data_IF_489895308577
#
_entry.id   IF_489895308577
#
_cell.length_a   1.000
_cell.length_b   1.000
_cell.length_c   1.000
_cell.angle_alpha   90.00
_cell.angle_beta   90.00
_cell.angle_gamma   90.00
#
_symmetry.space_group_name_H-M   'P 1'
#
loop_
_entity.id
_entity.type
_entity.pdbx_description
1 polymer ?
#
# COMPACT_ATOMS: atom_id res chain seq x y z
N UNK A 1 12.18 -5.67 8.79
CA UNK A 1 11.47 -5.81 7.82
C UNK A 1 10.13 -5.37 8.18
N UNK A 2 9.18 -5.43 8.78
CA UNK A 2 7.83 -4.50 9.12
C UNK A 2 7.98 -3.38 8.47
N UNK A 3 8.82 -2.34 9.09
CA UNK A 3 8.76 -0.97 9.13
C UNK A 3 9.06 -0.42 7.56
N UNK A 4 9.76 -1.29 6.76
CA UNK A 4 10.55 -1.38 5.02
C UNK A 4 8.95 -1.53 4.62
N UNK A 5 8.41 -2.30 4.78
CA UNK A 5 7.18 -2.92 3.99
C UNK A 5 5.92 -2.14 4.79
N UNK A 6 6.04 -1.66 5.93
CA UNK A 6 5.09 -0.15 6.24
C UNK A 6 5.32 1.29 5.71
N UNK A 7 6.33 1.59 4.08
CA UNK A 7 6.97 2.44 3.77
C UNK A 7 7.59 3.87 4.77
N UNK A 8 8.16 3.18 6.26
CA UNK A 8 8.11 3.79 6.39
C UNK A 8 10.06 4.81 6.56
N UNK A 9 10.42 3.81 5.74
CA UNK A 9 12.16 3.62 5.34
C UNK A 9 11.87 3.56 3.82
N UNK A 10 13.22 4.41 3.61
CA UNK A 10 13.43 4.52 1.92
C UNK A 10 14.10 2.95 1.74
N UNK A 11 13.70 2.58 0.02
CA UNK A 11 14.61 1.05 0.01
C UNK A 11 16.05 0.79 -0.38
N UNK A 12 16.02 -0.23 -0.39
CA UNK A 12 17.80 -0.51 -0.48
C UNK A 12 18.44 0.27 -1.73
N UNK A 13 19.51 0.59 -1.69
CA UNK A 13 20.29 1.35 -2.29
C UNK A 13 20.39 0.83 -3.76
N UNK A 14 20.47 -0.78 -4.27
CA UNK A 14 20.16 -0.94 -5.55
C UNK A 14 18.86 -0.99 -6.19
N UNK A 15 17.64 -0.65 -5.19
CA UNK A 15 16.37 -0.77 -5.71
C UNK A 15 15.73 -0.70 -7.17
N UNK A 16 16.48 0.84 -7.34
CA UNK A 16 15.82 1.31 -8.58
C UNK A 16 16.70 0.53 -9.75
N UNK A 17 17.95 0.09 -9.74
CA UNK A 17 18.27 -1.08 -10.81
C UNK A 17 17.09 -2.13 -10.51
N UNK A 18 16.66 -2.34 -9.61
CA UNK A 18 16.03 -4.06 -9.69
C UNK A 18 14.69 -3.60 -10.16
N UNK A 19 14.18 -2.42 -9.54
CA UNK A 19 12.37 -2.39 -9.95
C UNK A 19 12.63 -1.90 -11.26
N UNK A 20 13.12 -0.37 -11.42
CA UNK A 20 13.07 0.55 -11.89
C UNK A 20 12.57 1.26 -12.06
N UNK A 21 12.05 2.28 -10.92
CA UNK A 21 11.95 3.18 -10.31
C UNK A 21 12.29 3.61 -8.86
N UNK A 22 12.77 5.03 -8.88
CA UNK A 22 12.89 5.52 -7.19
C UNK A 22 11.82 5.95 -7.13
N UNK A 23 11.76 5.48 -5.95
CA UNK A 23 10.47 5.54 -5.19
C UNK A 23 10.82 7.05 -4.44
N UNK A 24 9.40 7.66 -3.91
CA UNK A 24 9.84 9.53 -3.08
C UNK A 24 8.91 8.99 -2.08
N UNK A 25 9.41 9.84 -0.98
CA UNK A 25 8.96 10.00 0.78
C UNK A 25 7.58 10.95 0.57
N UNK A 26 6.21 11.01 0.76
CA UNK A 26 5.54 11.97 1.36
C UNK A 26 5.51 11.73 3.11
N UNK A 27 4.84 13.39 3.78
CA UNK A 27 4.43 13.39 4.92
C UNK A 27 3.35 13.23 4.98
N UNK A 28 2.75 12.06 5.63
CA UNK A 28 1.15 11.96 6.52
C UNK A 28 1.07 12.63 7.97
N UNK A 29 -0.38 12.98 8.16
CA UNK A 29 -0.46 13.56 9.11
C UNK A 29 -0.07 12.07 10.22
N UNK A 30 0.13 10.86 10.20
CA UNK A 30 0.07 9.39 10.47
C UNK A 30 1.64 8.87 10.57
N UNK A 31 2.55 9.49 9.89
CA UNK A 31 3.95 9.73 10.16
C UNK A 31 4.12 9.62 8.42
N UNK A 32 5.65 9.37 8.11
CA UNK A 32 6.30 9.08 6.75
C UNK A 32 5.89 8.14 6.23
N UNK A 33 5.70 7.77 4.76
CA UNK A 33 5.25 7.14 4.00
C UNK A 33 6.06 6.80 2.51
N UNK A 34 6.68 6.20 1.97
CA UNK A 34 7.20 5.41 0.23
C UNK A 34 6.43 5.47 -0.64
N UNK A 35 6.67 6.00 -1.56
CA UNK A 35 5.64 6.07 -2.74
C UNK A 35 5.71 5.12 -4.13
N UNK A 36 5.45 4.45 -4.64
CA UNK A 36 5.96 4.28 -5.96
C UNK A 36 4.99 5.48 -6.99
N UNK A 37 5.98 5.95 -7.65
CA UNK A 37 5.50 6.83 -8.10
C UNK A 37 4.29 6.39 -9.39
N UNK A 38 4.34 5.22 -9.87
CA UNK A 38 3.69 4.52 -11.11
C UNK A 38 2.55 3.76 -10.50
N UNK A 39 2.66 3.86 -9.05
CA UNK A 39 1.35 3.15 -8.48
C UNK A 39 0.40 4.35 -8.48
N UNK A 40 -1.06 3.23 -8.33
CA UNK A 40 -2.44 3.96 -7.98
C UNK A 40 -3.29 2.85 -7.90
N UNK A 41 -4.58 3.48 -7.04
CA UNK A 41 -5.51 3.03 -6.58
C UNK A 41 -6.45 2.33 -7.83
N UNK A 42 -6.88 1.48 -7.65
CA UNK A 42 -7.82 0.86 -9.17
C UNK A 42 -8.57 0.06 -8.32
N UNK A 43 -10.05 0.53 -8.84
CA UNK A 43 -11.15 -0.06 -8.62
C UNK A 43 -12.36 -0.75 -10.30
N UNK A 44 -13.07 -1.36 -10.23
CA UNK A 44 -13.50 -1.49 -11.50
C UNK A 44 -14.45 -0.17 -11.59
N UNK A 45 -14.55 0.38 -12.99
CA UNK A 45 -15.45 1.54 -13.77
C UNK A 45 -15.01 2.85 -13.12
N UNK A 46 -14.21 2.83 -11.78
CA UNK A 46 -13.61 3.94 -11.14
C UNK A 46 -14.46 4.63 -10.77
N UNK A 47 -15.79 3.78 -9.67
CA UNK A 47 -16.94 4.19 -8.85
C UNK A 47 -16.64 4.59 -7.62
N UNK A 48 -15.30 4.66 -6.60
CA UNK A 48 -14.86 4.55 -5.68
C UNK A 48 -13.61 6.31 -5.48
N UNK A 49 -13.21 6.49 -4.54
CA UNK A 49 -12.08 7.73 -4.15
C UNK A 49 -11.23 7.20 -4.54
N UNK A 50 -11.07 6.79 -5.95
CA UNK A 50 -9.34 6.59 -6.26
C UNK A 50 -8.91 8.11 -6.22
N UNK A 51 -8.81 9.06 -6.67
CA UNK A 51 -8.07 10.48 -5.94
C UNK A 51 -7.74 10.52 -4.56
N UNK A 52 -8.44 9.76 -3.42
CA UNK A 52 -7.92 10.37 -2.23
C UNK A 52 -7.91 9.00 -1.44
N UNK A 53 -7.65 7.69 -1.82
CA UNK A 53 -6.69 6.26 -1.78
C UNK A 53 -5.57 6.45 -2.54
N UNK A 54 -5.29 7.09 -3.76
CA UNK A 54 -4.51 7.20 -4.64
C UNK A 54 -2.62 7.55 -3.84
N UNK A 55 -2.64 8.01 -2.50
CA UNK A 55 -1.49 8.11 -1.64
C UNK A 55 -1.54 6.59 -0.87
N UNK A 56 -2.46 6.14 -0.13
CA UNK A 56 -2.50 4.83 0.38
C UNK A 56 -2.11 3.58 -1.10
N UNK A 57 -2.59 4.08 -2.03
CA UNK A 57 -2.19 2.74 -2.65
C UNK A 57 -0.99 2.52 -3.54
N UNK A 58 -0.26 4.03 -3.64
CA UNK A 58 1.08 4.05 -4.23
C UNK A 58 2.27 3.94 -3.10
N UNK A 59 1.80 3.70 -1.64
CA UNK A 59 2.56 3.23 -0.18
C UNK A 59 2.32 1.91 -0.43
N UNK A 60 1.48 1.25 -0.66
CA UNK A 60 0.59 -0.46 -0.97
C UNK A 60 1.51 -1.11 -1.88
N UNK A 61 1.90 -0.31 -3.18
CA UNK A 61 2.04 -0.89 -4.17
C UNK A 61 3.95 -0.50 -3.89
N UNK A 62 4.67 0.29 -3.45
CA UNK A 62 5.86 0.33 -2.80
C UNK A 62 6.30 -1.09 -2.32
N UNK A 63 5.56 -1.22 -0.73
CA UNK A 63 5.42 -2.37 -0.19
C UNK A 63 5.22 -3.40 -1.26
N UNK A 64 4.57 -4.05 -2.01
CA UNK A 64 4.40 -5.06 -2.49
C UNK A 64 5.88 -5.39 -3.73
N UNK A 65 6.63 -3.94 -4.04
CA UNK A 65 7.70 -3.91 -4.71
C UNK A 65 8.81 -4.16 -4.32
N UNK A 66 8.83 -4.10 -2.90
CA UNK A 66 9.51 -4.76 -2.18
C UNK A 66 9.75 -5.84 -1.88
N UNK A 67 8.44 -6.57 -2.16
CA UNK A 67 8.24 -7.84 -1.97
C UNK A 67 9.24 -8.70 -3.45
N UNK A 68 9.21 -7.95 -4.50
CA UNK A 68 9.31 -8.56 -5.84
C UNK A 68 10.67 -8.41 -5.48
N UNK A 69 11.06 -7.28 -4.89
CA UNK A 69 13.13 -6.88 -5.03
C UNK A 69 13.26 -8.19 -4.13
N UNK A 70 13.19 -8.30 -3.11
CA UNK A 70 13.62 -9.48 -2.74
C UNK A 70 13.57 -10.42 -3.15
N UNK A 71 12.71 -11.10 -3.33
CA UNK A 71 12.38 -12.12 -4.91
C UNK A 71 13.41 -12.25 -5.67
N UNK A 72 13.62 -11.36 -6.59
CA UNK A 72 14.54 -11.03 -7.73
C UNK A 72 16.01 -11.15 -6.83
N UNK A 73 16.46 -10.72 -5.86
CA UNK A 73 17.68 -10.93 -5.38
C UNK A 73 18.15 -12.19 -4.93
N UNK A 74 16.81 -13.16 -4.61
CA UNK A 74 16.84 -14.62 -4.72
C UNK A 74 16.56 -15.01 -3.01
N UNK A 75 16.63 -13.76 -2.65
CA UNK A 75 15.65 -14.04 -0.83
C UNK A 75 14.51 -13.77 -0.55
N UNK A 76 13.49 -14.30 -0.94
CA UNK A 76 11.83 -13.81 -1.04
C UNK A 76 11.18 -14.35 0.27
N UNK A 77 10.44 -12.86 0.51
CA UNK A 77 10.35 -12.66 1.95
C UNK A 77 8.64 -13.70 1.96
N UNK A 78 8.28 -13.77 3.13
CA UNK A 78 7.44 -15.30 3.55
C UNK A 78 6.30 -14.11 4.15
N UNK A 79 4.85 -14.73 4.04
CA UNK A 79 3.73 -14.53 4.02
C UNK A 79 3.45 -13.09 4.75
N UNK A 80 3.87 -13.04 5.88
CA UNK A 80 3.77 -12.07 7.17
C UNK A 80 4.26 -10.56 6.22
N UNK A 81 5.08 -11.02 5.52
CA UNK A 81 5.29 -9.84 4.75
C UNK A 81 4.42 -8.84 4.04
N UNK A 82 4.01 -9.76 2.85
CA UNK A 82 2.65 -9.37 2.41
C UNK A 82 1.48 -8.78 3.61
N UNK A 83 1.02 -9.38 4.48
CA UNK A 83 0.43 -8.79 5.54
C UNK A 83 0.54 -7.91 5.77
N UNK A 84 1.81 -7.44 6.01
CA UNK A 84 2.41 -6.23 6.93
C UNK A 84 1.93 -5.40 5.47
N UNK A 85 2.23 -5.31 4.71
CA UNK A 85 2.32 -3.96 3.76
C UNK A 85 -0.03 -3.84 3.22
N UNK A 86 -0.20 -5.04 3.65
CA UNK A 86 -1.63 -5.65 3.20
C UNK A 86 -2.29 -4.49 4.89
N UNK A 87 -2.03 -4.78 5.61
CA UNK A 87 -2.53 -3.92 6.71
C UNK A 87 -1.91 -2.85 7.12
N UNK A 88 -0.88 -2.35 6.82
CA UNK A 88 -0.64 -0.42 6.52
C UNK A 88 -2.21 0.06 5.22
N UNK A 89 -2.14 -0.55 4.49
CA UNK A 89 -2.70 -0.16 3.16
C UNK A 89 -4.26 -0.08 4.05
N UNK A 90 -4.75 -1.27 4.50
CA UNK A 90 -5.89 -0.85 5.47
C UNK A 90 -5.79 0.05 6.04
N UNK A 91 -4.93 0.70 7.45
CA UNK A 91 -4.40 1.31 8.23
C UNK A 91 -4.66 2.72 7.13
N UNK A 92 -3.82 3.19 6.58
CA UNK A 92 -3.62 4.64 5.87
C UNK A 92 -4.96 5.15 5.53
N UNK A 93 -5.96 3.59 4.78
CA UNK A 93 -7.49 4.41 4.19
C UNK A 93 -8.67 4.94 5.53
N UNK A 94 -8.40 3.99 6.34
CA UNK A 94 -8.94 4.48 7.57
C UNK A 94 -8.54 5.49 8.30
N UNK A 95 -7.30 5.65 7.98
CA UNK A 95 -6.86 6.84 8.91
C UNK A 95 -7.35 8.00 8.23
N UNK A 96 -7.43 8.24 6.90
CA UNK A 96 -7.59 9.41 5.98
C UNK A 96 -9.29 9.03 5.88
N UNK A 97 -9.98 8.18 6.50
CA UNK A 97 -11.47 8.58 6.51
C UNK A 97 -12.02 9.07 7.89
N UNK A 98 -10.98 8.59 9.00
CA UNK A 98 -11.42 9.05 10.31
C UNK A 98 -10.81 11.13 10.59
N UNK A 99 -9.86 11.53 9.47
CA UNK A 99 -9.05 12.74 9.60
C UNK A 99 -10.40 13.33 8.81
N UNK A 100 -11.55 12.59 8.32
CA UNK A 100 -12.52 13.44 7.28
C UNK A 100 -13.55 14.78 8.51
N UNK A 101 -13.73 16.05 8.47
CA UNK A 101 -14.19 16.91 9.11
C UNK A 101 -15.81 16.11 8.85
N UNK A 102 -16.20 16.14 7.81
CA UNK A 102 -18.40 16.12 8.36
C UNK A 102 -18.54 14.60 8.28
N UNK A 103 -19.41 14.05 8.85
CA UNK A 103 -19.98 12.88 9.36
C UNK A 103 -19.98 12.06 8.16
N UNK A 104 -21.10 12.08 7.25
CA UNK A 104 -20.96 11.73 6.09
C UNK A 104 -19.78 11.66 5.13
N UNK A 105 -18.84 11.92 5.40
CA UNK A 105 -17.71 11.73 4.58
C UNK A 105 -17.00 10.80 5.33
N UNK A 106 -16.90 10.80 6.47
CA UNK A 106 -16.07 9.76 7.48
C UNK A 106 -17.68 8.37 6.86
N UNK A 107 -17.90 7.92 7.37
CA UNK A 107 -18.97 6.96 6.71
C UNK A 107 -18.13 6.42 5.34
N UNK A 108 -19.08 7.24 4.59
CA UNK A 108 -18.41 7.09 2.89
C UNK A 108 -16.79 6.57 2.48
N UNK A 109 -15.95 7.22 3.09
CA UNK A 109 -14.75 6.90 3.15
C UNK A 109 -14.04 5.68 3.88
N UNK A 110 -14.93 5.26 5.22
CA UNK A 110 -15.06 3.91 5.85
C UNK A 110 -15.31 3.34 5.22
N UNK A 111 -16.29 2.94 4.64
CA UNK A 111 -17.12 2.29 3.67
C UNK A 111 -16.01 1.67 2.67
N UNK A 112 -15.66 2.60 1.70
CA UNK A 112 -14.75 2.16 0.81
C UNK A 112 -13.42 1.68 0.85
N UNK A 113 -12.70 2.54 2.59
CA UNK A 113 -11.69 1.71 2.81
C UNK A 113 -11.73 -0.11 3.01
N UNK A 114 -13.20 -0.26 3.54
CA UNK A 114 -13.36 -1.35 4.42
C UNK A 114 -13.45 -2.16 2.57
N UNK A 115 -14.19 -1.84 1.70
CA UNK A 115 -13.71 -2.25 0.72
C UNK A 115 -12.58 -2.74 -0.01
N UNK A 116 -12.03 -1.87 -0.02
CA UNK A 116 -10.47 -2.06 -1.21
C UNK A 116 -9.87 -2.88 -0.10
N UNK A 117 -9.91 -2.55 1.44
CA UNK A 117 -8.75 -3.42 2.16
C UNK A 117 -9.08 -5.35 1.60
N UNK A 118 -10.62 -5.18 1.91
CA UNK A 118 -11.35 -6.81 1.91
C UNK A 118 -10.81 -7.10 0.14
N UNK A 119 -10.83 -6.62 -0.91
CA UNK A 119 -10.64 -6.84 -2.31
C UNK A 119 -9.25 -7.48 -2.04
N UNK A 120 -8.12 -6.50 -1.41
CA UNK A 120 -6.90 -6.73 -1.46
C UNK A 120 -6.44 -7.97 -0.77
N UNK A 121 -6.83 -8.21 0.38
CA UNK A 121 -6.88 -9.53 1.27
C UNK A 121 -7.55 -10.71 0.56
N UNK A 122 -8.44 -11.02 -0.21
CA UNK A 122 -9.10 -11.65 -0.91
C UNK A 122 -7.84 -12.26 -1.95
N UNK A 123 -7.62 -10.84 -2.64
CA UNK A 123 -6.57 -11.48 -3.91
C UNK A 123 -5.13 -11.85 -2.87
N UNK A 124 -4.70 -11.42 -2.19
CA UNK A 124 -3.17 -11.89 -1.45
C UNK A 124 -3.69 -12.89 -0.88
N UNK A 125 -4.59 -14.11 -0.20
CA UNK A 125 -5.02 -15.13 0.08
C UNK A 125 -5.04 -16.13 -1.22
N UNK A 126 -5.68 -15.72 -2.27
CA UNK A 126 -5.98 -16.06 -3.22
C UNK A 126 -4.17 -16.72 -4.02
N UNK A 127 -3.10 -15.87 -3.72
CA UNK A 127 -1.71 -16.25 -4.30
C UNK A 127 -1.08 -16.45 -3.52
N UNK A 128 -1.81 -16.99 -2.37
CA UNK A 128 -0.92 -17.93 -0.65
C UNK A 128 0.00 -16.51 -0.20
N UNK A 129 -0.63 -15.16 -0.24
CA UNK A 129 0.37 -14.43 0.07
C UNK A 129 1.86 -14.38 -0.47
N UNK A 130 1.99 -14.71 -1.25
CA UNK A 130 3.71 -14.69 -1.91
C UNK A 130 4.08 -13.09 -2.81
N UNK A 131 5.22 -13.01 -3.31
CA UNK A 131 5.10 -11.81 -4.20
C UNK A 131 4.11 -11.31 -5.15
N UNK A 132 3.26 -11.03 -5.44
CA UNK A 132 2.50 -10.28 -6.66
C UNK A 132 3.03 -9.73 -7.64
#
# INVERSE_FOLDING_TARGET
MTEYLTGARPPPADFEQVIGYKPYAIQTPHGQRMQDPLGYASVPFQIGPVKEFDPAAKTHDYGYDLLRYFEKKGTPLGPDARKAADALFRKDMFDYANDQKGFLDRVKYRSWAQIYATAVELYSKAQGNGPP
#
